data_IF_679592580742
#
_entry.id   IF_679592580742
#
_cell.length_a   1.000
_cell.length_b   1.000
_cell.length_c   1.000
_cell.angle_alpha   90.00
_cell.angle_beta   90.00
_cell.angle_gamma   90.00
#
_symmetry.space_group_name_H-M   'P 1'
#
loop_
_entity.id
_entity.type
_entity.pdbx_description
1 polymer ?
#
# COMPACT_ATOMS: atom_id res chain seq x y z
N UNK A 1 16.10 -14.25 -5.70
CA UNK A 1 15.57 -12.89 -6.29
C UNK A 1 14.32 -12.26 -5.86
N UNK A 2 14.29 -11.09 -5.10
CA UNK A 2 12.94 -10.68 -5.19
C UNK A 2 12.37 -9.64 -6.09
N UNK A 3 11.10 -10.03 -6.16
CA UNK A 3 10.43 -9.17 -7.06
C UNK A 3 9.13 -8.38 -6.56
N UNK A 4 8.97 -6.68 -6.12
CA UNK A 4 8.29 -6.04 -5.49
C UNK A 4 7.53 -5.66 -6.44
N UNK A 5 6.51 -5.58 -6.30
CA UNK A 5 5.22 -4.88 -7.53
C UNK A 5 4.11 -4.39 -7.06
N UNK A 6 3.57 -3.89 -7.74
CA UNK A 6 2.03 -2.98 -7.67
C UNK A 6 0.74 -3.78 -8.50
N UNK A 7 1.16 -4.38 -9.48
CA UNK A 7 0.46 -4.98 -10.14
C UNK A 7 0.11 -6.53 -9.96
N UNK A 8 -0.99 -6.43 -9.60
CA UNK A 8 -2.40 -7.18 -9.17
C UNK A 8 -2.18 -8.76 -9.72
N UNK A 9 -2.65 -8.58 -11.07
CA UNK A 9 -2.75 -9.41 -11.72
C UNK A 9 -1.19 -10.20 -12.21
N UNK A 10 -0.37 -9.29 -12.47
CA UNK A 10 0.88 -10.45 -12.75
C UNK A 10 1.08 -11.46 -11.54
N UNK A 11 1.26 -10.80 -10.26
CA UNK A 11 1.56 -11.46 -9.09
C UNK A 11 0.65 -12.49 -8.66
N UNK A 12 -0.99 -12.66 -8.91
CA UNK A 12 -1.77 -13.55 -9.00
C UNK A 12 -1.85 -14.00 -10.06
N UNK A 13 -1.67 -14.27 -10.75
CA UNK A 13 -0.64 -15.50 -11.63
C UNK A 13 -0.02 -16.50 -11.71
N UNK A 14 1.16 -16.11 -11.22
CA UNK A 14 1.85 -16.91 -10.27
C UNK A 14 1.47 -17.43 -9.03
N UNK A 15 0.71 -16.69 -8.54
CA UNK A 15 0.04 -17.91 -6.86
C UNK A 15 -1.26 -18.83 -7.89
N UNK A 16 -1.68 -18.40 -8.70
CA UNK A 16 -2.71 -19.60 -8.97
C UNK A 16 -1.68 -20.88 -9.70
N UNK A 17 -0.68 -20.63 -10.42
CA UNK A 17 0.20 -21.22 -10.67
C UNK A 17 0.59 -22.49 -9.76
N UNK A 18 0.87 -22.33 -8.32
CA UNK A 18 1.07 -22.72 -7.05
C UNK A 18 2.05 -23.47 -6.98
N UNK A 19 3.70 -22.72 -7.34
CA UNK A 19 4.66 -23.22 -7.65
C UNK A 19 5.65 -23.79 -6.60
N UNK A 20 5.85 -24.48 -6.04
CA UNK A 20 6.48 -25.05 -5.05
C UNK A 20 7.96 -23.88 -4.63
N UNK A 21 8.54 -23.05 -5.71
CA UNK A 21 9.58 -22.17 -4.60
C UNK A 21 8.97 -21.03 -5.17
N UNK A 22 7.87 -20.93 -4.67
CA UNK A 22 7.43 -19.66 -5.08
C UNK A 22 6.92 -19.09 -3.30
N UNK A 23 7.53 -17.95 -3.13
CA UNK A 23 7.19 -17.89 -1.56
C UNK A 23 6.06 -16.17 -1.55
N UNK A 24 5.04 -16.14 -1.57
CA UNK A 24 4.32 -14.39 -1.32
C UNK A 24 4.14 -14.21 -0.20
N UNK A 25 5.13 -12.73 -0.10
CA UNK A 25 5.20 -11.80 0.84
C UNK A 25 4.18 -10.41 0.71
N UNK A 26 4.01 -9.64 2.08
CA UNK A 26 3.14 -8.87 1.55
C UNK A 26 3.93 -7.76 2.80
N UNK A 27 3.97 -6.20 2.71
CA UNK A 27 4.03 -5.54 3.97
C UNK A 27 2.90 -5.29 4.50
N UNK A 28 2.88 -5.36 6.02
CA UNK A 28 2.04 -5.73 7.19
C UNK A 28 1.98 -3.92 7.59
N UNK A 29 0.43 -3.59 7.17
CA UNK A 29 -0.81 -2.62 7.12
C UNK A 29 -1.64 -3.00 8.67
N UNK A 30 -2.01 -2.08 9.03
CA UNK A 30 -2.55 -2.09 10.59
C UNK A 30 -4.00 -1.16 10.05
N UNK A 31 -5.05 -1.86 10.61
CA UNK A 31 -6.35 -1.25 10.24
C UNK A 31 -6.87 0.54 10.28
N UNK A 32 -6.05 0.82 11.14
CA UNK A 32 -5.69 2.76 11.28
C UNK A 32 -4.39 2.81 10.17
N UNK A 33 -4.01 2.51 9.42
CA UNK A 33 -3.26 2.45 8.22
C UNK A 33 -1.46 2.83 8.62
N UNK A 34 -1.25 2.48 10.06
CA UNK A 34 0.02 2.57 10.77
C UNK A 34 1.07 1.51 9.67
N UNK A 35 1.78 1.59 9.39
CA UNK A 35 3.27 0.81 8.80
C UNK A 35 3.83 0.10 10.02
N UNK A 36 3.70 -0.90 9.76
CA UNK A 36 4.80 -1.92 10.89
C UNK A 36 6.18 -1.76 10.19
N UNK A 37 6.54 -2.07 8.71
CA UNK A 37 7.76 -2.30 8.42
C UNK A 37 8.34 -3.17 8.65
N UNK A 38 6.94 -4.57 8.84
CA UNK A 38 7.08 -5.87 8.49
C UNK A 38 6.78 -6.48 7.47
N UNK A 39 7.93 -7.47 6.73
CA UNK A 39 7.18 -8.25 6.12
C UNK A 39 6.59 -9.28 6.12
N UNK A 40 5.85 -10.39 6.13
CA UNK A 40 4.32 -11.33 6.43
C UNK A 40 4.26 -12.07 4.88
N UNK A 41 4.24 -13.13 5.22
CA UNK A 41 3.63 -14.44 4.09
C UNK A 41 2.29 -13.65 3.47
N UNK A 42 1.63 -13.94 2.56
CA UNK A 42 0.81 -13.59 2.23
C UNK A 42 0.24 -13.36 0.64
N UNK A 43 -0.68 -13.99 0.19
CA UNK A 43 -1.05 -13.59 -1.33
C UNK A 43 -1.40 -12.20 -1.53
N UNK A 44 -0.92 -12.44 -3.02
CA UNK A 44 -1.08 -10.32 -3.72
C UNK A 44 -2.76 -10.03 -3.00
N UNK A 45 -2.73 -8.85 -2.83
CA UNK A 45 -3.94 -8.15 -2.69
C UNK A 45 -4.57 -7.39 -3.39
N UNK A 46 -5.74 -7.81 -3.74
CA UNK A 46 -6.70 -6.83 -4.55
C UNK A 46 -7.00 -5.64 -4.20
N UNK A 47 -6.28 -5.02 -3.68
CA UNK A 47 -6.81 -3.37 -3.61
C UNK A 47 -5.14 -2.73 -2.92
N UNK A 48 -5.58 -1.38 -3.14
CA UNK A 48 -4.42 -0.29 -2.97
C UNK A 48 -4.72 0.84 -2.16
N UNK A 49 -3.88 0.66 -1.32
CA UNK A 49 -3.67 1.94 -0.42
C UNK A 49 -3.65 3.20 -0.82
N UNK A 50 -3.92 3.65 -2.35
CA UNK A 50 -2.90 4.63 -2.73
C UNK A 50 -4.03 5.99 -2.22
N UNK A 51 -5.08 5.73 -2.46
CA UNK A 51 -6.25 6.84 -2.23
C UNK A 51 -6.16 7.67 -1.13
N UNK A 52 -6.61 6.41 -0.32
CA UNK A 52 -5.79 7.00 1.61
C UNK A 52 -4.61 8.05 1.88
N UNK A 53 -3.22 6.95 1.31
CA UNK A 53 -2.00 7.72 1.47
C UNK A 53 -2.12 9.13 0.49
N UNK A 54 -2.78 9.19 -0.56
CA UNK A 54 -3.06 10.50 -1.64
C UNK A 54 -3.39 11.84 -0.43
N UNK A 55 -4.54 11.30 0.19
CA UNK A 55 -5.47 11.96 1.03
C UNK A 55 -4.60 12.71 2.40
N UNK A 56 -4.01 11.94 3.01
CA UNK A 56 -3.12 11.90 4.20
C UNK A 56 -1.52 13.15 3.54
N UNK A 57 -1.49 12.68 2.59
CA UNK A 57 -0.06 13.74 2.03
C UNK A 57 -0.82 14.72 1.31
N UNK A 58 -1.74 15.03 0.45
CA UNK A 58 -1.38 16.26 -0.35
C UNK A 58 -3.05 16.55 0.32
N UNK A 59 -4.09 16.34 1.23
CA UNK A 59 -5.26 16.49 1.32
C UNK A 59 -5.39 17.04 2.74
N UNK A 60 -4.73 18.95 2.13
CA UNK A 60 -4.85 20.37 2.78
C UNK A 60 -5.03 20.18 4.09
N UNK A 61 -3.65 20.47 4.58
CA UNK A 61 -4.16 21.42 6.25
C UNK A 61 -4.83 22.33 5.53
N UNK A 62 -5.67 22.82 6.36
CA UNK A 62 -6.65 24.14 6.58
C UNK A 62 -5.40 25.56 6.15
N UNK A 63 -5.46 25.89 4.99
CA UNK A 63 -4.32 26.66 5.33
C UNK A 63 -5.31 28.30 5.92
N UNK A 64 -4.59 28.53 6.95
CA UNK A 64 -5.66 29.97 7.87
C UNK A 64 -6.15 30.97 6.83
N UNK A 65 -6.68 31.31 6.19
CA UNK A 65 -7.29 32.74 5.53
C UNK A 65 -6.52 33.72 5.91
N UNK A 66 -5.74 34.59 4.70
CA UNK A 66 -4.75 35.56 4.99
C UNK A 66 -5.58 36.74 5.61
N UNK A 67 -5.09 36.93 7.19
CA UNK A 67 -5.92 37.00 7.99
C UNK A 67 -5.74 39.36 7.52
N UNK A 68 -6.74 40.03 7.16
CA UNK A 68 -6.90 40.89 6.40
C UNK A 68 -6.09 41.73 7.79
N UNK A 69 -4.89 42.27 7.40
CA UNK A 69 -4.37 43.74 8.15
C UNK A 69 -5.42 44.82 8.12
N UNK A 70 -5.87 45.33 8.16
CA UNK A 70 -6.75 46.53 8.09
C UNK A 70 -5.73 48.12 8.51
#
# INVERSE_FOLDING_TARGET
VFFVTHLYQFAHGFCQQNLDNVLFLRAERLDDGSRTFKVKEGAPLETSFGEDLYGQIFGATEQPAPTAVA
#
